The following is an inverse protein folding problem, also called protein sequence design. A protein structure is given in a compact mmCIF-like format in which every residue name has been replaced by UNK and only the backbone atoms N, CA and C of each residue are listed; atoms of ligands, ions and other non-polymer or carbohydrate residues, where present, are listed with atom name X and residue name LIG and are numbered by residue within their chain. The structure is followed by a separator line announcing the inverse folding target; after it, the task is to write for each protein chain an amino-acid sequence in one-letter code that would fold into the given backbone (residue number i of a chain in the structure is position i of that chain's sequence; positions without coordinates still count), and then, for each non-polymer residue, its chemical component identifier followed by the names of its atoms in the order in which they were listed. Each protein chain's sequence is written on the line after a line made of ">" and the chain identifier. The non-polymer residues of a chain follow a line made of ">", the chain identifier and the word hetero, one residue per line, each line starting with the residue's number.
data_IF_250547849004
#
_entry.id   IF_250547849004
#
_cell.length_a   1.000
_cell.length_b   1.000
_cell.length_c   1.000
_cell.angle_alpha   90.00
_cell.angle_beta   90.00
_cell.angle_gamma   90.00
#
_symmetry.space_group_name_H-M   'P 1'
#
loop_
_entity.id
_entity.type
_entity.pdbx_description
1 polymer ?
#
# COMPACT_ATOMS: atom_id res chain seq x y z
N UNK A 1 -7.72 -25.39 -18.11
CA UNK A 1 -9.14 -25.49 -17.37
C UNK A 1 -9.88 -26.19 -18.19
N UNK A 2 -10.18 -25.62 -19.26
CA UNK A 2 -11.29 -25.92 -20.16
C UNK A 2 -11.61 -26.90 -20.38
N UNK A 3 -10.95 -27.80 -20.94
CA UNK A 3 -10.85 -29.28 -21.31
C UNK A 3 -12.26 -30.09 -20.30
N UNK A 4 -11.73 -30.39 -18.95
CA UNK A 4 -12.60 -30.90 -18.03
C UNK A 4 -14.21 -30.60 -18.12
N UNK A 5 -14.52 -29.37 -18.25
CA UNK A 5 -15.93 -28.99 -18.08
C UNK A 5 -17.06 -29.17 -19.36
N UNK A 6 -15.97 -29.13 -19.82
CA UNK A 6 -16.34 -29.97 -21.74
C UNK A 6 -17.01 -31.18 -21.77
N UNK A 7 -16.09 -31.97 -21.22
CA UNK A 7 -15.86 -33.44 -20.83
C UNK A 7 -16.91 -33.73 -20.27
N UNK A 8 -17.71 -33.13 -18.83
CA UNK A 8 -18.86 -33.22 -18.06
C UNK A 8 -19.76 -32.96 -18.41
N UNK A 9 -19.93 -32.17 -19.53
CA UNK A 9 -21.55 -31.60 -19.78
C UNK A 9 -21.82 -32.45 -21.35
N UNK A 10 -20.84 -33.35 -22.19
CA UNK A 10 -21.38 -34.14 -22.99
C UNK A 10 -21.90 -35.46 -22.32
N UNK A 11 -21.11 -35.76 -20.98
CA UNK A 11 -21.42 -36.94 -20.32
C UNK A 11 -23.41 -36.68 -19.86
N UNK A 12 -23.33 -35.90 -19.83
CA UNK A 12 -24.85 -35.32 -19.03
C UNK A 12 -25.87 -35.84 -20.28
N UNK A 13 -25.40 -35.78 -21.46
CA UNK A 13 -26.24 -35.29 -22.26
C UNK A 13 -26.88 -36.67 -23.53
N UNK A 14 -25.72 -37.74 -22.91
CA UNK A 14 -25.81 -39.21 -23.63
C UNK A 14 -26.59 -40.27 -22.83
N UNK A 15 -26.54 -39.77 -21.88
CA UNK A 15 -27.65 -40.70 -20.55
C UNK A 15 -29.22 -40.09 -20.55
N UNK A 16 -29.76 -39.76 -21.49
CA UNK A 16 -31.56 -39.26 -20.72
C UNK A 16 -32.41 -40.09 -21.58
N UNK A 17 -32.46 -41.41 -21.36
CA UNK A 17 -33.28 -42.59 -21.96
C UNK A 17 -33.91 -43.07 -20.78
N UNK A 18 -33.80 -43.01 -19.96
CA UNK A 18 -34.75 -43.34 -18.31
C UNK A 18 -35.49 -42.47 -17.83
N UNK A 19 -36.81 -42.80 -17.41
CA UNK A 19 -37.92 -42.01 -16.91
C UNK A 19 -37.50 -41.40 -15.30
N UNK A 20 -36.60 -42.31 -14.68
CA UNK A 20 -36.19 -42.13 -13.18
C UNK A 20 -34.91 -41.01 -13.18
N UNK A 21 -34.40 -40.64 -14.02
CA UNK A 21 -33.26 -39.44 -13.82
C UNK A 21 -33.70 -38.00 -13.51
N UNK A 22 -34.80 -37.55 -13.66
CA UNK A 22 -35.36 -36.03 -13.86
C UNK A 22 -35.04 -36.07 -12.54
N UNK A 23 -35.35 -35.90 -11.54
CA UNK A 23 -35.15 -35.32 -10.69
C UNK A 23 -34.16 -35.10 -9.75
N UNK A 24 -33.16 -35.78 -9.75
CA UNK A 24 -31.63 -35.77 -9.44
C UNK A 24 -31.06 -34.98 -10.60
N UNK A 25 -31.07 -34.92 -11.70
CA UNK A 25 -30.55 -33.91 -12.75
C UNK A 25 -30.71 -32.95 -12.45
N UNK A 26 -31.29 -32.38 -11.99
CA UNK A 26 -32.12 -30.51 -11.60
C UNK A 26 -30.62 -29.89 -10.95
N UNK A 27 -30.84 -30.78 -9.08
CA UNK A 27 -29.87 -29.84 -8.37
C UNK A 27 -28.22 -29.83 -9.03
N UNK A 28 -27.73 -31.27 -9.69
CA UNK A 28 -26.52 -31.18 -10.00
C UNK A 28 -26.07 -29.95 -11.60
N UNK A 29 -27.60 -29.84 -12.25
CA UNK A 29 -27.27 -28.80 -13.13
C UNK A 29 -27.46 -27.40 -12.78
N UNK A 30 -27.92 -27.33 -11.42
CA UNK A 30 -28.12 -26.04 -10.69
C UNK A 30 -26.67 -25.62 -10.17
N UNK A 31 -26.18 -26.87 -9.71
CA UNK A 31 -24.51 -26.45 -9.21
C UNK A 31 -23.75 -26.56 -10.01
N UNK A 32 -23.73 -27.40 -11.34
CA UNK A 32 -23.20 -26.93 -12.19
C UNK A 32 -23.09 -25.28 -13.16
N UNK A 33 -24.16 -24.75 -12.66
CA UNK A 33 -24.61 -23.55 -13.57
C UNK A 33 -23.87 -22.35 -12.42
N UNK A 34 -24.24 -22.64 -11.13
CA UNK A 34 -23.45 -21.55 -10.41
C UNK A 34 -21.71 -21.52 -9.82
N UNK A 35 -21.29 -23.10 -10.41
CA UNK A 35 -20.18 -23.03 -10.31
C UNK A 35 -19.21 -22.31 -11.76
N UNK A 36 -19.99 -22.49 -12.73
CA UNK A 36 -19.52 -21.34 -14.10
C UNK A 36 -19.75 -20.03 -14.09
N UNK A 37 -21.07 -19.61 -13.65
CA UNK A 37 -21.30 -18.20 -12.90
C UNK A 37 -20.34 -18.06 -11.87
N UNK A 38 -19.32 -18.32 -10.97
CA UNK A 38 -18.35 -17.81 -10.25
C UNK A 38 -17.03 -18.32 -10.68
N UNK A 39 -17.13 -18.68 -11.70
CA UNK A 39 -15.93 -18.84 -13.29
C UNK A 39 -15.89 -17.81 -14.14
N UNK A 40 -16.89 -17.52 -14.34
CA UNK A 40 -16.99 -16.62 -14.95
C UNK A 40 -16.72 -14.92 -14.55
N UNK A 41 -17.22 -14.51 -13.30
CA UNK A 41 -17.24 -13.42 -12.27
C UNK A 41 -15.24 -13.45 -11.92
N UNK A 42 -15.11 -14.97 -11.61
CA UNK A 42 -13.67 -14.56 -11.59
C UNK A 42 -12.81 -14.37 -12.47
N UNK A 43 -13.33 -14.70 -13.69
CA UNK A 43 -12.42 -14.36 -15.14
C UNK A 43 -12.42 -13.01 -15.62
N UNK A 44 -13.49 -12.49 -14.99
CA UNK A 44 -13.68 -10.73 -15.32
C UNK A 44 -12.74 -10.00 -14.51
N UNK A 45 -13.09 -10.43 -13.32
CA UNK A 45 -11.98 -10.12 -11.83
C UNK A 45 -10.40 -10.11 -12.65
N UNK A 46 -9.98 -11.13 -12.97
CA UNK A 46 -8.87 -11.47 -13.53
C UNK A 46 -8.51 -10.75 -14.63
N UNK A 47 -9.42 -10.36 -15.93
CA UNK A 47 -9.27 -9.43 -16.72
C UNK A 47 -9.65 -8.11 -16.47
N UNK A 48 -10.19 -6.95 -15.60
CA UNK A 48 -9.84 -6.18 -14.68
C UNK A 48 -8.50 -5.76 -14.18
N UNK A 49 -8.12 -7.13 -13.46
CA UNK A 49 -6.54 -6.89 -12.21
C UNK A 49 -5.97 -6.48 -13.74
N UNK A 50 -5.76 -7.72 -15.12
CA UNK A 50 -4.66 -7.34 -15.72
C UNK A 50 -4.38 -6.33 -16.47
N UNK A 51 -6.08 -5.66 -16.38
CA UNK A 51 -5.57 -4.09 -17.66
C UNK A 51 -5.17 -2.86 -16.70
N UNK A 52 -5.73 -3.34 -14.96
CA UNK A 52 -5.27 -2.59 -14.31
C UNK A 52 -3.45 -2.46 -14.61
N UNK A 53 -2.98 -3.95 -13.58
CA UNK A 53 -1.63 -4.07 -13.28
C UNK A 53 -0.63 -3.47 -14.85
N UNK A 54 -1.41 -4.04 -16.47
CA UNK A 54 -0.75 -3.40 -17.80
C UNK A 54 -0.60 -2.13 -17.46
N UNK A 55 -1.49 -1.11 -17.11
CA UNK A 55 -2.12 0.21 -17.11
C UNK A 55 -0.85 0.96 -16.10
N UNK A 56 -0.47 0.14 -14.42
CA UNK A 56 0.60 0.60 -14.22
C UNK A 56 1.71 0.37 -14.57
N UNK A 57 2.02 -0.88 -15.33
CA UNK A 57 3.39 -1.25 -15.30
C UNK A 57 3.46 -0.19 -17.22
N UNK A 58 2.61 -0.14 -17.70
CA UNK A 58 2.97 1.22 -18.45
C UNK A 58 3.00 2.61 -18.60
N UNK A 59 2.76 2.98 -17.03
CA UNK A 59 3.31 4.58 -16.68
C UNK A 59 4.51 4.17 -15.79
N UNK A 60 4.87 3.20 -15.24
CA UNK A 60 6.12 2.78 -14.63
C UNK A 60 7.30 3.00 -15.25
N UNK A 61 7.02 2.33 -16.58
CA UNK A 61 8.06 2.03 -18.13
C UNK A 61 7.76 3.50 -18.12
N UNK A 62 6.67 4.49 -18.64
CA UNK A 62 7.15 5.76 -19.11
C UNK A 62 7.86 6.53 -18.37
N UNK A 63 7.63 6.49 -16.57
CA UNK A 63 8.33 7.21 -16.01
C UNK A 63 9.86 7.04 -15.58
N UNK A 64 9.93 5.20 -15.74
CA UNK A 64 11.09 5.50 -15.50
C UNK A 64 12.36 5.73 -17.01
N UNK A 65 11.15 6.13 -18.03
CA UNK A 65 11.88 6.62 -19.37
C UNK A 65 12.54 8.13 -19.68
N UNK A 66 11.17 8.84 -19.04
CA UNK A 66 11.62 10.20 -18.56
C UNK A 66 12.59 10.69 -17.97
N UNK A 67 12.90 9.92 -16.97
CA UNK A 67 13.73 9.31 -16.05
C UNK A 67 15.03 9.06 -16.02
N UNK A 68 15.41 8.52 -17.17
CA UNK A 68 16.54 7.79 -17.58
C UNK A 68 16.89 6.46 -16.58
N UNK A 69 15.95 5.96 -15.88
CA UNK A 69 16.34 4.46 -15.09
C UNK A 69 16.15 3.51 -16.00
N UNK A 70 15.65 3.64 -17.15
CA UNK A 70 15.56 2.05 -18.05
C UNK A 70 16.73 1.43 -18.14
N UNK A 71 17.74 1.90 -17.95
CA UNK A 71 19.08 1.09 -17.55
C UNK A 71 19.24 0.01 -16.52
N UNK A 72 18.52 0.40 -15.21
CA UNK A 72 18.49 -0.25 -14.18
C UNK A 72 17.34 -1.76 -14.41
N UNK A 73 16.73 -1.98 -15.30
CA UNK A 73 15.63 -2.53 -15.94
C UNK A 73 16.02 -3.63 -16.66
N UNK A 74 17.49 -3.28 -17.70
CA UNK A 74 17.67 -3.82 -19.04
C UNK A 74 19.35 -4.73 -18.67
N UNK A 75 19.37 -5.31 -17.22
CA UNK A 75 20.51 -6.05 -16.67
C UNK A 75 19.79 -7.44 -16.76
N UNK A 76 19.58 -8.02 -17.43
CA UNK A 76 19.89 -9.10 -17.68
C UNK A 76 19.75 -9.57 -19.30
N UNK A 77 21.16 -9.72 -20.19
CA UNK A 77 21.47 -10.69 -21.39
C UNK A 77 21.75 -9.58 -22.45
N UNK A 78 22.96 -10.01 -22.76
CA UNK A 78 23.06 -9.43 -24.15
C UNK A 78 23.61 -8.38 -24.69
N UNK A 79 25.16 -7.67 -24.81
CA UNK A 79 25.69 -7.59 -25.78
C UNK A 79 25.22 -8.08 -26.87
N UNK A 80 25.18 -7.18 -27.88
CA UNK A 80 26.03 -6.65 -29.23
C UNK A 80 25.41 -5.94 -30.05
N UNK A 81 26.84 -5.16 -30.72
CA UNK A 81 26.63 -4.16 -31.40
C UNK A 81 25.52 -3.65 -32.30
N UNK A 82 25.17 -2.15 -32.34
CA UNK A 82 25.10 -2.00 -33.39
C UNK A 82 25.33 0.15 -33.41
N UNK A 83 26.16 0.56 -34.37
CA UNK A 83 27.04 1.99 -34.35
C UNK A 83 25.59 3.00 -35.01
N UNK A 84 25.88 3.99 -34.86
CA UNK A 84 25.08 5.36 -35.27
C UNK A 84 24.90 5.06 -36.90
N UNK A 85 23.46 6.16 -36.96
CA UNK A 85 23.14 6.43 -38.47
C UNK A 85 21.96 7.71 -38.24
N UNK A 86 22.78 9.45 -38.06
CA UNK A 86 21.85 10.83 -37.90
C UNK A 86 21.29 10.99 -39.49
N UNK A 87 20.11 11.51 -39.38
CA UNK A 87 19.55 12.06 -40.55
C UNK A 87 18.59 13.19 -39.72
N UNK A 88 18.75 14.44 -40.00
CA UNK A 88 18.00 15.41 -40.03
C UNK A 88 16.85 15.35 -40.93
N UNK A 89 15.87 16.01 -40.24
CA UNK A 89 14.52 16.49 -41.11
C UNK A 89 14.27 17.67 -40.61
N UNK A 90 14.57 19.10 -40.95
CA UNK A 90 14.31 20.29 -40.47
C UNK A 90 12.33 19.98 -41.28
N UNK A 91 11.27 21.22 -40.41
CA UNK A 91 9.81 21.16 -41.03
C UNK A 91 9.48 22.44 -40.70
N UNK A 92 9.60 23.24 -41.16
CA UNK A 92 9.15 24.95 -40.96
C UNK A 92 7.46 25.28 -39.94
N UNK A 93 7.12 26.04 -39.68
CA UNK A 93 6.31 26.35 -39.28
C UNK A 93 5.13 26.81 -39.56
N UNK A 94 3.61 26.44 -39.42
CA UNK A 94 2.64 26.66 -40.27
C UNK A 94 1.44 27.62 -39.38
N UNK A 95 0.78 28.30 -39.58
CA UNK A 95 0.01 29.53 -39.55
C UNK A 95 -1.45 29.19 -38.59
N UNK A 96 -1.21 30.20 -37.29
CA UNK A 96 -2.75 30.02 -36.58
C UNK A 96 -3.58 30.33 -37.42
N UNK A 97 -4.79 30.01 -37.21
CA UNK A 97 -6.00 30.05 -37.36
C UNK A 97 -6.70 29.84 -35.87
N UNK A 98 -7.02 31.14 -35.71
CA UNK A 98 -8.16 31.42 -34.27
C UNK A 98 -9.87 30.37 -34.91
N UNK A 99 -10.03 29.66 -34.40
CA UNK A 99 -11.25 29.18 -34.05
C UNK A 99 -12.44 28.82 -32.77
N UNK A 100 -12.94 29.36 -32.75
CA UNK A 100 -14.30 29.47 -31.78
C UNK A 100 -14.35 28.60 -30.65
N UNK A 101 -14.59 29.35 -29.53
CA UNK A 101 -15.39 29.09 -28.03
C UNK A 101 -15.80 27.88 -28.51
N UNK A 102 -15.99 26.60 -28.26
CA UNK A 102 -16.50 25.57 -28.00
C UNK A 102 -16.34 24.97 -27.09
N UNK A 103 -17.85 25.60 -26.19
CA UNK A 103 -17.86 24.68 -24.42
C UNK A 103 -17.43 23.59 -24.33
N UNK A 104 -16.38 23.13 -24.02
CA UNK A 104 -15.66 21.89 -23.63
C UNK A 104 -16.67 21.55 -22.60
N UNK A 105 -18.08 20.46 -22.87
CA UNK A 105 -18.78 20.18 -21.83
C UNK A 105 -17.35 19.14 -20.77
N UNK A 106 -17.58 19.46 -19.57
CA UNK A 106 -16.40 18.89 -18.62
C UNK A 106 -16.96 17.74 -18.37
N UNK A 107 -16.39 16.39 -18.55
CA UNK A 107 -16.12 15.14 -18.08
C UNK A 107 -17.43 15.28 -16.88
N UNK A 108 -18.45 14.18 -16.87
CA UNK A 108 -19.17 13.82 -15.66
C UNK A 108 -18.17 13.83 -14.40
N UNK A 109 -18.42 14.66 -13.51
CA UNK A 109 -17.56 14.62 -12.31
C UNK A 109 -17.47 13.15 -11.19
N UNK A 110 -16.78 12.53 -11.29
CA UNK A 110 -17.00 11.20 -10.53
C UNK A 110 -17.74 11.34 -9.36
N UNK A 111 -18.83 10.64 -9.25
CA UNK A 111 -19.84 10.70 -7.93
C UNK A 111 -19.79 10.62 -6.91
N UNK A 112 -18.31 9.73 -6.39
CA UNK A 112 -17.96 9.60 -5.64
C UNK A 112 -16.81 10.83 -4.53
N UNK A 113 -15.80 11.90 -5.77
CA UNK A 113 -15.16 12.59 -5.46
C UNK A 113 -16.09 13.65 -4.85
N UNK A 114 -17.53 13.87 -5.79
CA UNK A 114 -18.65 15.22 -5.59
C UNK A 114 -18.60 15.23 -4.22
N UNK A 115 -19.33 13.74 -3.48
CA UNK A 115 -19.66 13.31 -2.32
C UNK A 115 -18.05 13.43 -1.25
N UNK A 116 -17.39 13.24 -1.67
CA UNK A 116 -16.42 13.77 -0.18
C UNK A 116 -16.10 14.77 -0.57
N UNK A 117 -16.18 15.83 -1.59
CA UNK A 117 -16.23 17.79 -1.52
C UNK A 117 -17.55 17.69 -0.70
N UNK A 118 -18.32 17.76 -0.64
CA UNK A 118 -19.51 17.97 0.19
C UNK A 118 -19.07 17.98 0.86
N UNK A 119 -18.90 16.42 1.56
CA UNK A 119 -18.22 16.48 2.93
C UNK A 119 -17.10 17.28 3.82
N UNK A 120 -15.91 17.54 2.76
CA UNK A 120 -15.11 18.67 2.85
C UNK A 120 -15.90 19.59 3.40
N UNK A 121 -16.53 20.43 2.45
CA UNK A 121 -17.37 21.73 2.89
C UNK A 121 -17.56 21.75 3.86
N UNK A 122 -18.85 20.70 4.28
CA UNK A 122 -19.73 20.34 5.35
C UNK A 122 -19.04 20.68 6.93
N UNK A 123 -17.83 19.49 6.45
CA UNK A 123 -17.18 19.50 7.96
C UNK A 123 -16.00 20.21 8.00
N UNK A 124 -15.75 21.25 7.25
CA UNK A 124 -14.83 22.51 7.42
C UNK A 124 -13.13 21.71 7.06
N UNK A 125 -13.40 21.21 6.44
CA UNK A 125 -11.85 20.70 5.91
C UNK A 125 -11.70 20.73 4.75
N UNK A 126 -12.33 21.76 3.78
CA UNK A 126 -12.01 22.15 2.47
C UNK A 126 -11.29 23.27 2.80
N UNK A 127 -10.58 23.26 1.71
CA UNK A 127 -9.31 24.07 1.31
C UNK A 127 -9.19 24.74 -0.18
N UNK A 128 -9.21 26.04 -0.35
CA UNK A 128 -9.05 26.55 -1.45
C UNK A 128 -7.67 26.73 -1.65
N UNK A 129 -7.44 26.39 -3.53
CA UNK A 129 -5.99 26.45 -4.03
C UNK A 129 -5.13 27.91 -3.08
N UNK A 130 -5.47 28.69 -3.00
CA UNK A 130 -4.94 30.07 -2.83
C UNK A 130 -4.60 29.84 -1.71
N UNK A 131 -5.22 29.17 -0.75
CA UNK A 131 -5.33 29.46 0.82
C UNK A 131 -3.62 28.84 1.13
N UNK A 132 -3.06 28.12 0.40
CA UNK A 132 -1.43 27.15 0.65
C UNK A 132 -0.64 28.16 -0.19
N UNK A 133 0.43 28.28 0.60
CA UNK A 133 1.63 28.73 0.11
C UNK A 133 2.91 27.08 -0.23
N UNK A 134 3.32 26.66 -1.12
CA UNK A 134 4.12 25.31 -0.88
C UNK A 134 5.54 26.13 -0.97
N UNK A 135 6.30 25.09 -0.16
CA UNK A 135 7.72 25.35 -0.09
C UNK A 135 8.71 24.39 -0.79
N UNK A 136 9.47 23.94 -0.14
CA UNK A 136 10.26 22.82 -0.58
C UNK A 136 9.67 21.41 -1.18
N UNK A 137 9.90 20.85 -1.73
CA UNK A 137 9.28 19.04 -2.21
C UNK A 137 10.49 18.03 -1.16
N UNK A 138 9.90 18.10 -0.41
CA UNK A 138 10.57 17.07 1.06
C UNK A 138 9.95 15.51 0.90
N UNK A 139 9.19 14.91 -0.54
CA UNK A 139 9.57 13.85 -0.21
C UNK A 139 8.75 13.55 -1.94
N UNK A 140 8.88 12.72 -2.67
CA UNK A 140 8.69 12.14 -3.72
C UNK A 140 7.83 10.64 -4.11
N UNK A 141 6.39 10.58 -4.16
CA UNK A 141 5.71 9.40 -4.62
C UNK A 141 5.67 9.05 -6.08
N UNK A 142 4.79 8.01 -6.39
CA UNK A 142 4.81 7.64 -7.91
C UNK A 142 3.12 8.30 -8.27
N UNK A 143 2.53 8.82 -7.32
CA UNK A 143 1.43 9.17 -7.39
C UNK A 143 1.62 11.02 -7.27
N UNK A 144 1.71 11.67 -6.33
CA UNK A 144 2.28 12.76 -5.90
C UNK A 144 3.20 13.23 -5.66
N UNK A 145 4.01 14.52 -5.60
CA UNK A 145 4.89 15.13 -4.19
C UNK A 145 4.48 15.74 -3.02
N UNK A 146 5.41 15.05 -2.30
CA UNK A 146 5.04 15.72 -0.75
C UNK A 146 5.89 16.87 -0.57
N UNK A 147 5.34 18.24 -0.24
CA UNK A 147 5.54 19.92 0.21
C UNK A 147 5.44 19.91 1.16
N UNK A 148 6.80 20.86 1.87
CA UNK A 148 6.52 21.72 2.86
C UNK A 148 5.78 22.50 2.42
N UNK A 149 4.62 23.27 3.26
CA UNK A 149 3.93 24.25 2.50
C UNK A 149 3.28 25.62 4.18
N UNK A 150 3.06 26.33 3.75
CA UNK A 150 2.28 27.31 4.78
C UNK A 150 0.76 27.53 4.70
N UNK A 151 -0.06 26.81 5.81
CA UNK A 151 -1.60 27.00 5.52
C UNK A 151 -1.98 27.69 7.13
N UNK A 152 -2.31 28.95 6.42
CA UNK A 152 -2.99 29.93 7.30
C UNK A 152 -2.04 30.77 8.88
N UNK A 153 -0.25 30.38 8.47
CA UNK A 153 0.65 30.84 9.58
C UNK A 153 1.05 29.44 9.98
N UNK A 154 0.35 28.30 9.90
CA UNK A 154 1.03 27.03 10.22
C UNK A 154 1.95 26.12 9.08
N UNK A 155 2.76 25.49 9.61
CA UNK A 155 3.16 24.73 8.81
C UNK A 155 2.88 23.18 8.75
N UNK A 156 2.82 22.93 7.52
CA UNK A 156 2.10 21.85 7.21
C UNK A 156 2.46 20.39 5.60
N UNK A 157 2.30 19.64 5.95
CA UNK A 157 2.64 18.49 4.44
C UNK A 157 1.59 18.76 4.03
N UNK A 158 2.17 18.70 2.63
CA UNK A 158 0.57 18.96 1.19
C UNK A 158 0.87 17.82 0.25
N UNK A 159 0.39 16.40 0.54
CA UNK A 159 0.75 15.75 -0.83
C UNK A 159 -0.03 16.31 -1.77
N UNK A 160 0.54 17.07 -2.65
CA UNK A 160 0.30 17.49 -4.29
C UNK A 160 0.28 16.13 -5.11
N UNK A 161 -1.14 16.20 -5.48
CA UNK A 161 -1.52 15.06 -6.31
C UNK A 161 -1.04 15.12 -7.86
N UNK A 162 -0.12 14.98 -8.75
CA UNK A 162 0.44 14.75 -9.80
C UNK A 162 -0.97 15.28 -11.27
N UNK A 163 -1.18 16.40 -11.95
CA UNK A 163 -1.74 16.18 -12.45
C UNK A 163 -1.85 14.87 -14.22
N UNK A 164 -1.05 15.15 -14.41
CA UNK A 164 -0.27 13.74 -15.38
C UNK A 164 -1.33 12.17 -14.76
N UNK A 165 -0.95 11.68 -13.70
CA UNK A 165 -1.57 10.89 -12.95
C UNK A 165 -2.86 10.93 -12.86
N UNK A 166 -3.55 12.15 -12.62
CA UNK A 166 -5.16 12.18 -12.35
C UNK A 166 -5.76 12.45 -14.21
N UNK A 167 -5.24 12.76 -15.28
CA UNK A 167 -5.44 12.74 -16.55
C UNK A 167 -5.50 11.14 -16.96
N UNK A 168 -3.95 10.69 -16.75
CA UNK A 168 -4.07 9.22 -17.03
C UNK A 168 -4.78 8.06 -16.31
N UNK A 169 -4.89 8.74 -15.88
CA UNK A 169 -5.89 7.43 -14.35
C UNK A 169 -7.67 7.34 -14.23
N UNK A 170 -8.59 7.32 -15.09
CA UNK A 170 -9.86 7.74 -14.59
C UNK A 170 -10.22 7.52 -13.52
N UNK A 171 -9.84 6.76 -12.96
CA UNK A 171 -10.12 6.27 -11.66
C UNK A 171 -9.05 6.82 -10.29
N UNK A 172 -8.16 7.96 -10.37
CA UNK A 172 -7.42 8.39 -9.99
C UNK A 172 -7.89 9.57 -9.08
N UNK A 173 -8.82 10.29 -9.61
CA UNK A 173 -9.68 11.10 -8.17
C UNK A 173 -10.38 10.13 -7.12
N UNK A 174 -11.31 9.24 -7.56
CA UNK A 174 -11.69 8.26 -6.67
C UNK A 174 -10.75 7.43 -5.81
N UNK A 175 -9.63 6.89 -6.36
CA UNK A 175 -8.19 6.85 -5.56
C UNK A 175 -8.02 7.97 -4.12
N UNK A 176 -7.89 9.25 -4.57
CA UNK A 176 -7.74 10.49 -3.60
C UNK A 176 -8.81 10.52 -2.62
N UNK A 177 -10.00 10.60 -3.13
CA UNK A 177 -11.31 10.51 -2.18
C UNK A 177 -11.21 9.38 -1.33
N UNK A 178 -11.16 8.21 -1.27
CA UNK A 178 -11.01 7.04 -0.82
C UNK A 178 -9.92 7.07 0.39
N UNK A 179 -8.68 8.06 -0.38
CA UNK A 179 -7.52 8.04 1.13
C UNK A 179 -8.45 9.19 2.20
N UNK A 180 -8.88 10.31 1.32
CA UNK A 180 -9.11 11.29 2.31
C UNK A 180 -10.58 10.96 3.36
N UNK A 181 -11.53 9.86 2.75
CA UNK A 181 -12.77 9.32 3.51
C UNK A 181 -11.94 8.65 4.24
N UNK A 182 -11.24 7.46 4.59
CA UNK A 182 -10.38 7.13 5.40
C UNK A 182 -9.77 7.66 6.22
N UNK A 183 -8.80 8.81 5.80
CA UNK A 183 -7.85 9.97 7.15
C UNK A 183 -8.75 10.90 7.65
N UNK A 184 -10.23 11.66 6.79
CA UNK A 184 -11.15 12.39 7.94
C UNK A 184 -11.59 11.78 8.89
N UNK A 185 -11.82 10.99 9.19
CA UNK A 185 -12.21 10.03 10.33
C UNK A 185 -11.12 9.56 11.40
N UNK A 186 -10.51 9.83 11.16
CA UNK A 186 -9.26 9.45 12.10
C UNK A 186 -8.87 10.39 13.09
N UNK A 187 -8.53 10.34 14.34
CA UNK A 187 -8.57 10.96 15.45
C UNK A 187 -7.85 9.99 16.33
N UNK A 188 -6.30 9.67 16.63
CA UNK A 188 -5.28 8.95 17.55
C UNK A 188 -3.99 9.33 17.24
N UNK A 189 -3.54 10.04 18.32
CA UNK A 189 -2.10 10.34 18.59
C UNK A 189 -0.70 9.77 17.53
N UNK A 190 -1.24 8.68 17.28
CA UNK A 190 -0.13 7.78 16.92
C UNK A 190 -0.56 7.41 15.02
N UNK A 191 -1.28 8.33 14.47
CA UNK A 191 -1.79 8.29 13.20
C UNK A 191 -1.79 10.10 13.00
N UNK A 192 -1.43 10.28 11.96
CA UNK A 192 -1.11 11.23 11.09
C UNK A 192 -2.80 12.05 11.35
N UNK A 193 -2.66 13.61 11.09
CA UNK A 193 -3.94 14.26 11.09
C UNK A 193 -3.86 14.94 10.30
N UNK A 194 -4.95 14.80 9.56
CA UNK A 194 -5.77 15.67 8.48
C UNK A 194 -5.79 16.72 9.04
N UNK A 195 -5.37 17.78 8.33
CA UNK A 195 -5.63 18.84 8.46
C UNK A 195 -6.58 19.89 7.22
N UNK A 196 -6.38 19.10 6.00
CA UNK A 196 -8.00 19.56 5.38
C UNK A 196 -7.28 19.15 3.51
N UNK A 197 -8.38 19.29 2.83
CA UNK A 197 -7.88 19.01 1.15
C UNK A 197 -8.52 19.95 0.10
N UNK A 198 -7.89 19.82 -0.83
CA UNK A 198 -8.61 20.70 -2.18
C UNK A 198 -8.21 19.57 -3.21
N UNK A 199 -10.00 19.42 -3.36
CA UNK A 199 -10.29 18.33 -4.64
C UNK A 199 -11.15 19.41 -6.17
N UNK A 200 -10.11 19.74 -6.84
CA UNK A 200 -10.70 20.06 -8.00
C UNK A 200 -9.60 19.49 -9.02
N UNK A 201 -9.64 18.25 -9.34
CA UNK A 201 -8.80 18.09 -10.41
C UNK A 201 -9.15 18.36 -11.61
N UNK A 202 -8.29 17.69 -12.63
CA UNK A 202 -6.74 17.53 -12.39
C UNK A 202 -5.86 18.72 -11.93
N UNK A 203 -6.25 19.65 -11.82
CA UNK A 203 -5.28 20.84 -11.51
C UNK A 203 -5.00 20.57 -10.63
N UNK A 204 -5.47 20.75 -9.30
CA UNK A 204 -5.31 21.50 -7.78
C UNK A 204 -5.94 20.47 -7.27
N UNK A 205 -5.34 19.05 -6.63
CA UNK A 205 -5.85 17.73 -5.98
C UNK A 205 -4.69 17.66 -4.94
N UNK A 206 -5.01 18.10 -3.46
CA UNK A 206 -4.16 17.60 -2.93
C UNK A 206 -4.52 17.37 -1.55
N UNK A 207 -3.67 16.72 -0.58
CA UNK A 207 -4.00 16.50 1.01
C UNK A 207 -3.27 17.37 2.15
N UNK A 208 -3.99 17.97 2.66
CA UNK A 208 -2.68 18.61 3.77
C UNK A 208 -3.08 18.11 5.01
N UNK A 209 -1.73 17.41 5.55
CA UNK A 209 -1.71 16.95 7.11
C UNK A 209 -0.77 17.72 7.66
N UNK A 210 -0.47 17.41 9.20
CA UNK A 210 0.15 17.79 10.38
C UNK A 210 1.74 17.93 9.43
N UNK A 211 2.68 18.50 9.75
CA UNK A 211 4.13 18.50 9.17
C UNK A 211 4.90 17.88 10.47
N UNK A 212 5.43 16.38 10.17
CA UNK A 212 5.98 15.86 10.85
C UNK A 212 7.89 16.19 10.89
N UNK A 213 7.65 16.76 11.61
CA UNK A 213 9.56 17.40 11.64
C UNK A 213 10.55 16.12 11.73
N UNK A 214 10.22 15.27 12.55
CA UNK A 214 11.39 13.49 12.07
C UNK A 214 11.58 12.95 10.78
N UNK A 215 12.46 11.77 11.09
CA UNK A 215 12.72 10.81 9.74
C UNK A 215 11.32 10.15 9.80
N UNK A 216 11.25 9.21 9.02
CA UNK A 216 10.87 7.95 8.41
C UNK A 216 11.51 7.35 9.87
N UNK A 217 10.66 6.12 10.22
CA UNK A 217 10.69 5.16 11.27
C UNK A 217 11.82 4.33 10.89
N UNK A 218 12.10 4.32 9.16
CA UNK A 218 13.14 3.73 8.09
C UNK A 218 14.32 4.24 8.36
N UNK A 219 14.59 5.67 8.15
CA UNK A 219 15.76 6.37 8.41
C UNK A 219 16.33 6.44 9.46
N UNK A 220 15.03 6.97 10.45
CA UNK A 220 15.98 6.57 11.86
C UNK A 220 16.45 5.51 12.43
N UNK A 221 15.54 4.25 12.32
CA UNK A 221 16.26 2.76 12.17
C UNK A 221 17.90 2.30 11.64
N UNK A 222 17.81 3.08 10.26
CA UNK A 222 19.13 2.59 9.13
C UNK A 222 20.00 3.89 9.25
N UNK A 223 19.56 5.17 9.90
CA UNK A 223 20.67 6.25 9.06
C UNK A 223 20.55 6.76 7.88
N UNK A 224 19.59 7.87 7.52
CA UNK A 224 19.28 8.56 6.50
C UNK A 224 20.24 8.33 5.41
N UNK A 225 20.06 8.61 4.37
CA UNK A 225 21.67 8.66 3.09
C UNK A 225 22.24 10.11 3.28
N UNK A 226 21.33 11.20 3.38
CA UNK A 226 22.09 12.68 3.61
C UNK A 226 22.82 12.83 4.64
N UNK A 227 22.59 11.81 6.06
CA UNK A 227 23.50 12.24 7.30
C UNK A 227 24.73 11.19 7.48
N UNK A 228 25.03 10.80 6.40
CA UNK A 228 26.45 10.05 6.92
C UNK A 228 27.55 10.87 5.79
N UNK A 229 27.99 11.50 7.07
CA UNK A 229 29.78 11.84 6.72
C UNK A 229 30.60 10.53 6.64
N UNK A 230 31.11 10.29 5.29
CA UNK A 230 31.96 9.05 4.94
C UNK A 230 32.52 7.91 6.07
N UNK A 231 32.56 8.38 7.53
CA UNK A 231 33.43 7.99 8.38
C UNK A 231 32.65 7.36 9.77
N UNK A 232 31.78 7.96 10.03
CA UNK A 232 31.07 7.59 10.95
C UNK A 232 30.58 6.49 11.01
N UNK A 233 30.32 5.34 12.10
CA UNK A 233 30.08 4.21 12.14
C UNK A 233 28.54 4.26 12.81
N UNK A 234 26.95 3.85 12.00
CA UNK A 234 26.27 3.70 12.24
C UNK A 234 26.10 2.98 13.50
N UNK A 235 25.49 3.35 14.67
CA UNK A 235 25.09 2.94 15.90
C UNK A 235 23.23 2.64 15.82
N UNK A 236 22.65 1.85 15.89
CA UNK A 236 21.05 1.60 15.78
C UNK A 236 20.63 2.08 17.09
N UNK A 237 19.33 2.81 17.20
CA UNK A 237 18.39 3.45 18.69
C UNK A 237 19.05 2.13 19.50
N UNK A 238 18.60 2.53 21.07
CA UNK A 238 18.57 1.45 21.98
C UNK A 238 17.38 0.85 21.71
N UNK A 239 16.79 -0.57 22.10
CA UNK A 239 16.20 -1.92 21.99
C UNK A 239 14.63 -1.12 22.65
N UNK A 240 15.32 -0.37 23.62
CA UNK A 240 13.92 -0.20 24.48
C UNK A 240 13.26 1.38 23.98
N UNK A 241 13.60 2.13 22.83
CA UNK A 241 13.70 3.11 21.62
C UNK A 241 13.10 2.47 20.84
N UNK A 242 13.02 1.22 20.33
CA UNK A 242 12.93 0.50 19.17
C UNK A 242 11.49 -0.38 19.36
N UNK A 243 10.98 -0.83 20.72
CA UNK A 243 10.24 -1.24 20.91
C UNK A 243 8.89 -0.03 21.42
N UNK A 244 9.45 0.52 22.23
CA UNK A 244 8.66 2.08 22.16
C UNK A 244 8.08 2.43 20.66
N UNK A 245 8.88 2.14 19.96
CA UNK A 245 7.96 2.93 18.82
C UNK A 245 7.27 1.77 18.22
N UNK A 246 7.61 0.16 18.35
CA UNK A 246 6.71 -0.52 17.85
C UNK A 246 5.21 -0.52 18.83
N UNK A 247 5.62 -0.40 19.78
CA UNK A 247 4.32 -0.13 20.92
C UNK A 247 3.32 1.05 20.13
N UNK A 248 4.01 2.21 19.76
CA UNK A 248 2.93 3.66 19.12
C UNK A 248 2.49 2.89 17.74
N UNK A 249 3.39 2.21 16.92
CA UNK A 249 2.50 1.86 15.94
C UNK A 249 1.18 0.63 16.05
N UNK A 250 1.45 -0.32 17.19
CA UNK A 250 0.63 -1.46 17.13
C UNK A 250 -0.92 -0.37 17.38
N UNK A 251 -0.54 0.81 18.71
CA UNK A 251 -1.87 1.40 19.17
C UNK A 251 -2.20 2.12 17.68
N UNK A 252 -2.11 2.50 17.31
CA UNK A 252 -2.44 3.02 16.47
C UNK A 252 -3.08 1.79 15.15
N UNK A 253 -2.54 0.35 14.99
CA UNK A 253 -2.89 0.03 14.15
C UNK A 253 -4.48 -0.86 14.76
N UNK A 254 -3.71 -0.70 16.39
CA UNK A 254 -5.24 -1.59 17.07
C UNK A 254 -6.09 -0.57 17.00
N UNK A 255 -5.88 0.72 16.95
CA UNK A 255 -7.24 1.95 16.87
C UNK A 255 -7.97 1.81 15.73
N UNK A 256 -7.23 1.69 14.39
CA UNK A 256 -7.83 1.19 13.09
C UNK A 256 -8.72 0.04 13.09
N UNK A 257 -8.45 -1.07 13.19
CA UNK A 257 -8.67 -2.44 13.60
C UNK A 257 -10.29 -2.39 14.46
N UNK A 258 -10.06 -1.73 15.92
CA UNK A 258 -11.06 -1.32 16.65
C UNK A 258 -12.45 -0.95 16.19
N UNK A 259 -12.16 -0.15 15.15
CA UNK A 259 -13.52 0.89 14.59
C UNK A 259 -14.47 -0.34 13.86
N UNK A 260 -15.72 0.46 13.81
CA UNK A 260 -16.90 0.22 12.96
C UNK A 260 -17.14 1.23 11.58
N UNK A 261 -17.53 0.48 10.53
CA UNK A 261 -16.16 -0.47 10.15
C UNK A 261 -15.12 -0.35 10.15
N UNK A 262 -14.16 -1.57 10.54
CA UNK A 262 -12.76 -1.72 10.54
C UNK A 262 -11.97 -0.64 9.40
N UNK A 263 -10.80 -0.41 9.32
CA UNK A 263 -9.55 -0.03 8.83
C UNK A 263 -8.75 -0.64 8.11
N UNK A 264 -8.50 -0.93 7.27
CA UNK A 264 -7.08 -1.70 6.98
C UNK A 264 -6.34 -0.96 6.18
N UNK A 265 -5.15 -1.00 7.00
CA UNK A 265 -3.87 -0.17 6.08
C UNK A 265 -3.22 -0.51 4.64
N UNK A 266 -3.06 -2.07 4.60
CA UNK A 266 -2.38 -2.59 3.13
C UNK A 266 -1.50 -2.22 2.95
N UNK A 267 -0.46 -0.72 3.32
CA UNK A 267 0.84 -0.91 2.96
C UNK A 267 1.39 -0.75 4.35
N UNK A 268 1.59 -0.85 5.48
CA UNK A 268 2.08 -0.62 6.62
C UNK A 268 3.56 -1.18 6.45
N UNK A 269 4.24 -0.19 6.75
CA UNK A 269 5.99 0.03 6.23
C UNK A 269 6.74 0.94 7.32
N UNK A 270 8.12 0.73 7.56
CA UNK A 270 8.93 1.71 7.72
C UNK A 270 8.94 3.43 7.38
N UNK A 271 8.97 3.08 6.03
CA UNK A 271 8.37 4.57 5.19
C UNK A 271 7.30 5.34 5.54
N UNK A 272 6.02 4.24 5.88
CA UNK A 272 4.79 5.24 6.09
C UNK A 272 4.72 5.32 7.73
N UNK A 273 5.68 5.20 7.89
CA UNK A 273 5.07 5.54 9.61
C UNK A 273 6.51 6.63 10.17
N UNK A 274 5.63 7.98 10.21
CA UNK A 274 6.77 9.18 10.59
C UNK A 274 7.28 9.41 12.07
N UNK A 275 8.28 9.93 12.27
CA UNK A 275 8.15 10.64 13.86
C UNK A 275 8.09 12.09 14.08
N UNK A 276 7.44 12.52 14.73
CA UNK A 276 7.24 13.91 15.06
C UNK A 276 8.51 14.44 15.96
N UNK A 277 9.05 15.86 16.13
CA UNK A 277 9.63 16.17 17.20
C UNK A 277 10.01 15.42 18.82
N UNK A 278 9.19 15.06 18.51
CA UNK A 278 9.18 14.31 20.29
C UNK A 278 9.71 12.47 19.82
N UNK A 279 10.30 12.41 18.85
CA UNK A 279 10.43 10.96 18.58
C UNK A 279 9.41 10.04 18.67
N UNK A 280 7.60 10.70 18.61
CA UNK A 280 6.83 9.77 18.39
C UNK A 280 6.35 8.82 17.38
N UNK A 281 5.60 7.88 16.74
CA UNK A 281 5.54 7.10 16.00
C UNK A 281 4.03 7.99 15.18
N UNK A 282 3.63 7.86 13.97
CA UNK A 282 2.44 8.14 13.77
C UNK A 282 2.61 7.53 12.37
N UNK A 283 1.64 6.60 11.83
CA UNK A 283 1.13 5.98 11.24
C UNK A 283 0.44 7.39 9.75
N UNK A 284 0.87 6.84 9.05
CA UNK A 284 0.85 7.34 7.36
C UNK A 284 0.91 6.90 6.49
N UNK A 285 -0.36 7.80 5.23
CA UNK A 285 0.08 7.38 3.63
C UNK A 285 -0.89 6.06 3.92
N UNK A 286 -2.47 6.77 3.67
CA UNK A 286 -3.51 5.80 3.79
C UNK A 286 -3.95 5.62 2.49
N UNK A 287 -3.30 6.05 1.52
CA UNK A 287 -3.61 5.33 0.09
C UNK A 287 -4.25 4.49 -0.18
N UNK A 288 -3.50 3.27 0.22
CA UNK A 288 -4.17 2.23 -0.17
C UNK A 288 -4.97 2.02 1.32
N UNK A 289 -5.61 2.86 2.22
CA UNK A 289 -6.29 2.12 3.11
C UNK A 289 -7.92 2.31 2.32
N UNK A 290 -8.37 1.00 3.19
CA UNK A 290 -9.80 0.76 3.04
C UNK A 290 -10.49 0.37 4.28
N UNK A 291 -11.79 0.39 4.01
CA UNK A 291 -12.71 0.31 5.42
C UNK A 291 -12.84 -1.31 4.84
N UNK A 292 -13.52 -2.51 5.81
CA UNK A 292 -13.60 -3.64 5.64
C UNK A 292 -15.16 -3.63 6.62
N UNK A 293 -16.05 -3.54 5.55
CA UNK A 293 -17.64 -3.09 5.68
C UNK A 293 -18.46 -4.88 6.80
N UNK A 294 -19.37 -4.18 7.50
CA UNK A 294 -19.60 -5.14 8.22
C UNK A 294 -20.43 -6.43 7.13
N UNK A 295 -20.14 -7.79 7.95
CA UNK A 295 -20.86 -8.88 6.59
C UNK A 295 -20.10 -8.80 5.36
N UNK A 296 -18.95 -8.30 5.05
CA UNK A 296 -18.20 -8.63 4.12
C UNK A 296 -16.71 -9.56 4.84
N UNK A 297 -16.86 -10.61 4.72
CA UNK A 297 -15.88 -11.32 5.15
C UNK A 297 -14.33 -11.17 5.07
N UNK A 298 -14.27 -10.38 4.01
CA UNK A 298 -12.92 -10.50 2.92
C UNK A 298 -12.78 -9.25 1.73
N UNK A 299 -11.54 -8.67 1.80
CA UNK A 299 -10.86 -8.03 0.96
C UNK A 299 -10.49 -8.63 -0.30
N UNK A 300 -10.23 -8.36 -1.71
CA UNK A 300 -8.95 -9.40 -2.75
C UNK A 300 -8.47 -8.19 -3.36
N UNK A 301 -7.54 -8.71 -4.09
CA UNK A 301 -6.43 -7.50 -4.82
C UNK A 301 -5.27 -7.43 -3.98
N UNK A 302 -4.08 -7.30 -4.83
CA UNK A 302 -2.74 -7.19 -4.67
C UNK A 302 -2.57 -5.68 -4.57
N UNK A 303 -2.01 -5.15 -3.45
CA UNK A 303 -1.65 -3.68 -2.94
C UNK A 303 -0.58 -4.13 -1.53
N UNK A 304 -0.06 -2.92 -1.48
CA UNK A 304 1.23 -2.61 -0.59
C UNK A 304 2.44 -2.79 -1.28
N UNK A 305 4.33 -3.03 -0.87
CA UNK A 305 5.31 -3.21 -1.03
C UNK A 305 5.61 -4.75 -0.86
N UNK A 306 5.74 -5.53 -1.60
CA UNK A 306 6.29 -7.02 -1.45
C UNK A 306 7.39 -6.90 -0.23
N UNK A 307 8.00 -6.75 0.33
CA UNK A 307 8.98 -7.06 1.60
C UNK A 307 8.18 -7.16 2.61
N UNK A 308 7.03 -6.32 2.06
CA UNK A 308 6.42 -6.27 4.15
C UNK A 308 4.62 -7.13 3.71
N UNK A 309 4.36 -7.35 2.84
CA UNK A 309 2.93 -8.03 2.34
C UNK A 309 2.79 -9.29 2.65
N UNK A 310 1.70 -9.74 2.60
CA UNK A 310 1.15 -10.95 3.90
C UNK A 310 1.21 -12.10 2.05
N UNK A 311 1.32 -13.25 2.29
CA UNK A 311 1.04 -14.03 1.33
C UNK A 311 -0.04 -14.45 0.91
N UNK A 312 -0.81 -14.18 1.32
CA UNK A 312 -2.62 -13.97 0.96
C UNK A 312 -2.93 -12.68 0.17
N UNK A 313 -2.17 -12.04 0.53
CA UNK A 313 -2.27 -10.58 -0.72
C UNK A 313 -1.46 -10.56 -1.84
N UNK A 314 -0.40 -11.39 -1.11
CA UNK A 314 0.42 -11.80 -2.64
C UNK A 314 0.14 -12.47 -3.60
N UNK A 315 -0.67 -13.55 -3.03
CA UNK A 315 -1.70 -14.61 -4.05
C UNK A 315 -3.58 -13.93 -4.18
N UNK A 316 -3.18 -12.63 -4.42
CA UNK A 316 -4.53 -12.46 -4.17
C UNK A 316 -5.45 -13.43 -3.55
N UNK A 317 -5.70 -14.00 -2.93
CA UNK A 317 -6.86 -14.52 -1.62
C UNK A 317 -7.07 -13.38 -1.32
N UNK A 318 -8.38 -14.00 -0.50
CA UNK A 318 -9.38 -13.29 0.25
C UNK A 318 -8.41 -12.80 1.62
N UNK A 319 -8.63 -11.51 1.89
CA UNK A 319 -7.93 -11.30 3.20
C UNK A 319 -8.59 -10.13 3.89
N UNK A 320 -7.94 -10.50 5.40
CA UNK A 320 -8.96 -9.48 6.27
C UNK A 320 -7.61 -8.73 7.18
N UNK A 321 -8.15 -8.33 8.02
CA UNK A 321 -6.96 -6.90 8.85
C UNK A 321 -5.62 -7.56 9.57
N UNK A 322 -5.93 -9.29 9.12
CA UNK A 322 -4.24 -9.74 9.77
C UNK A 322 -3.56 -9.49 8.49
N UNK A 323 -3.74 -9.34 6.96
CA UNK A 323 -2.71 -8.45 6.53
C UNK A 323 -1.54 -7.62 6.87
N UNK A 324 -2.79 -6.78 7.87
CA UNK A 324 -1.60 -5.44 8.60
C UNK A 324 -0.91 -5.99 9.72
N UNK A 325 -1.34 -6.74 10.16
CA UNK A 325 -0.55 -7.80 11.38
C UNK A 325 0.71 -8.69 10.86
N UNK A 326 0.58 -9.43 9.62
CA UNK A 326 2.10 -9.91 8.87
C UNK A 326 2.97 -8.96 8.37
N UNK A 327 2.23 -7.49 8.19
CA UNK A 327 3.17 -6.59 7.74
C UNK A 327 3.68 -5.83 9.09
N UNK A 328 3.20 -6.03 10.37
CA UNK A 328 3.62 -5.62 11.54
C UNK A 328 5.12 -6.68 11.99
N UNK A 329 4.32 -7.60 11.82
CA UNK A 329 5.34 -9.13 12.49
C UNK A 329 6.80 -8.52 11.59
N UNK A 330 6.90 -8.42 10.32
CA UNK A 330 8.37 -8.05 9.42
C UNK A 330 8.90 -6.45 10.07
N UNK A 331 8.07 -5.42 10.48
CA UNK A 331 8.25 -4.46 10.87
C UNK A 331 9.08 -4.36 12.23
N UNK A 332 8.53 -5.38 13.27
CA UNK A 332 9.05 -5.97 14.41
C UNK A 332 10.40 -6.68 14.32
N UNK A 333 10.54 -7.73 13.51
CA UNK A 333 11.38 -7.93 13.30
C UNK A 333 12.67 -7.08 12.70
N UNK A 334 12.65 -6.16 12.12
CA UNK A 334 13.38 -5.24 11.67
C UNK A 334 13.88 -4.48 12.41
N UNK A 335 12.81 -4.20 13.66
CA UNK A 335 12.86 -3.09 14.51
C UNK A 335 14.31 -3.72 15.73
N UNK A 336 13.87 -5.05 15.67
CA UNK A 336 14.66 -6.08 16.70
C UNK A 336 15.97 -5.85 16.06
N UNK A 337 16.36 -6.69 15.31
CA UNK A 337 17.51 -6.50 14.55
C UNK A 337 18.28 -5.57 13.86
N UNK A 338 17.96 -4.44 13.86
CA UNK A 338 18.09 -3.15 12.88
C UNK A 338 18.99 -3.85 11.66
N UNK A 339 18.06 -4.63 11.14
CA UNK A 339 19.04 -5.14 9.75
C UNK A 339 17.16 -4.86 8.61
N UNK A 340 17.53 -4.64 7.36
CA UNK A 340 16.35 -4.41 6.75
C UNK A 340 15.75 -6.23 6.53
N UNK A 341 14.91 -6.37 6.12
CA UNK A 341 14.13 -7.52 6.21
C UNK A 341 14.59 -8.71 4.81
N UNK A 342 15.15 -9.50 4.97
CA UNK A 342 15.63 -10.35 3.48
C UNK A 342 17.11 -9.60 2.91
N UNK A 343 17.88 -9.20 3.79
CA UNK A 343 19.23 -8.70 3.50
C UNK A 343 20.48 -9.56 3.36
N UNK A 344 19.81 -10.81 4.08
CA UNK A 344 20.92 -12.02 3.89
C UNK A 344 20.81 -12.84 2.87
N UNK A 345 19.40 -12.39 2.00
CA UNK A 345 19.31 -13.02 0.73
C UNK A 345 19.72 -12.13 -0.26
N UNK A 346 20.30 -12.97 -1.90
CA UNK A 346 20.31 -11.98 -2.91
C UNK A 346 19.37 -12.12 -3.99
N UNK A 347 17.84 -11.98 -2.98
CA UNK A 347 16.68 -12.01 -4.12
C UNK A 347 16.13 -10.48 -4.52
N UNK A 348 15.70 -10.10 -5.31
CA UNK A 348 14.86 -9.21 -5.64
C UNK A 348 13.69 -9.24 -5.13
N UNK A 349 12.61 -7.98 -5.51
CA UNK A 349 11.38 -7.69 -4.29
C UNK A 349 10.52 -9.24 -4.74
N UNK A 350 10.48 -9.25 -6.22
CA UNK A 350 9.53 -10.36 -7.21
C UNK A 350 10.03 -11.77 -6.37
N UNK A 351 10.85 -11.83 -6.29
CA UNK A 351 12.00 -13.23 -6.01
C UNK A 351 11.06 -13.84 -4.49
N UNK A 352 11.26 -12.59 -3.61
CA UNK A 352 11.08 -12.27 -2.17
C UNK A 352 9.81 -12.73 -2.27
N UNK A 353 8.81 -12.28 -2.88
CA UNK A 353 7.44 -12.38 -3.11
C UNK A 353 6.78 -13.48 -3.23
N UNK A 354 7.30 -14.52 -3.91
CA UNK A 354 6.88 -15.51 -4.88
C UNK A 354 7.41 -16.70 -3.92
N UNK A 355 8.89 -16.29 -2.77
CA UNK A 355 9.06 -17.48 -1.92
C UNK A 355 8.26 -17.02 -0.32
N UNK A 356 8.01 -16.41 -0.06
CA UNK A 356 6.82 -15.54 1.00
C UNK A 356 5.69 -16.44 0.62
N UNK A 357 5.07 -16.03 -0.37
CA UNK A 357 4.01 -16.57 -1.43
C UNK A 357 3.83 -18.27 -1.06
N UNK A 358 4.89 -18.87 -1.15
CA UNK A 358 4.86 -19.90 -1.49
C UNK A 358 5.44 -20.95 0.40
N UNK A 359 5.68 -19.82 1.21
CA UNK A 359 5.78 -20.38 2.55
C UNK A 359 6.94 -20.36 2.93
N UNK A 360 7.83 -20.39 1.86
CA UNK A 360 9.34 -21.01 1.99
C UNK A 360 10.50 -19.98 2.57
N UNK A 361 9.74 -18.80 2.95
CA UNK A 361 10.92 -17.49 3.10
C UNK A 361 9.92 -16.65 4.60
N UNK A 362 11.26 -16.02 5.18
CA UNK A 362 10.71 -15.17 6.21
C UNK A 362 12.13 -14.24 6.59
N UNK A 363 12.03 -13.13 6.87
CA UNK A 363 13.26 -12.85 7.71
C UNK A 363 13.71 -13.75 8.70
N UNK A 364 15.16 -13.15 8.38
CA UNK A 364 15.99 -14.16 9.64
C UNK A 364 15.82 -13.57 11.16
N UNK A 365 15.01 -14.18 11.93
CA UNK A 365 15.66 -13.60 13.52
C UNK A 365 16.43 -13.83 13.94
N UNK A 366 17.31 -13.07 14.74
CA UNK A 366 18.27 -12.65 15.70
C UNK A 366 18.83 -13.92 15.59
N UNK A 367 20.25 -14.63 15.52
CA UNK A 367 21.04 -15.09 15.77
C UNK A 367 21.25 -16.13 17.22
N UNK A 368 22.01 -16.67 17.57
CA UNK A 368 22.37 -17.43 18.87
C UNK A 368 22.97 -15.91 20.03
N UNK A 369 22.51 -14.71 19.99
CA UNK A 369 22.27 -13.92 20.32
C UNK A 369 21.08 -13.59 20.97
N UNK A 370 20.27 -14.63 20.88
CA UNK A 370 19.15 -14.36 21.24
C UNK A 370 18.97 -14.42 22.71
N UNK A 371 19.47 -15.04 23.46
CA UNK A 371 19.58 -14.58 24.92
C UNK A 371 19.69 -13.40 25.41
N UNK A 372 20.14 -12.52 24.45
CA UNK A 372 19.67 -10.68 24.66
C UNK A 372 18.84 -9.98 24.65
N UNK A 373 17.64 -10.75 23.82
CA UNK A 373 16.27 -10.17 23.41
C UNK A 373 15.61 -10.79 24.62
N UNK A 374 14.49 -10.22 24.78
CA UNK A 374 13.25 -10.73 25.68
C UNK A 374 12.41 -11.76 24.25
N UNK A 375 12.04 -13.33 25.27
CA UNK A 375 12.24 -14.29 24.33
C UNK A 375 10.62 -14.34 24.15
N UNK A 376 9.75 -13.57 24.95
CA UNK A 376 8.32 -13.56 24.37
C UNK A 376 8.02 -12.24 22.98
N UNK A 377 9.10 -11.56 22.46
CA UNK A 377 9.40 -10.54 21.47
C UNK A 377 9.17 -11.20 20.30
N UNK A 378 10.41 -12.42 20.32
CA UNK A 378 10.65 -13.17 19.25
C UNK A 378 9.44 -13.79 18.79
N UNK A 379 8.98 -14.77 20.16
CA UNK A 379 7.52 -15.64 20.22
C UNK A 379 6.26 -14.87 19.15
N UNK A 380 6.14 -13.35 19.82
CA UNK A 380 5.44 -12.09 18.98
C UNK A 380 5.34 -12.05 17.29
N UNK A 381 6.62 -11.84 17.13
CA UNK A 381 7.34 -11.79 15.96
C UNK A 381 6.75 -13.26 15.23
N UNK A 382 6.98 -14.61 15.28
CA UNK A 382 6.79 -15.41 14.55
C UNK A 382 5.34 -16.06 14.46
N UNK A 383 4.72 -15.58 15.65
CA UNK A 383 3.15 -15.27 15.69
C UNK A 383 2.38 -14.52 14.41
N UNK A 384 3.05 -13.29 14.60
CA UNK A 384 2.58 -12.20 13.54
C UNK A 384 2.69 -12.36 12.24
N UNK A 385 3.49 -13.17 11.66
CA UNK A 385 3.98 -13.35 10.43
C UNK A 385 3.79 -14.87 9.99
N UNK A 386 2.74 -15.78 11.04
CA UNK A 386 2.41 -16.94 10.37
C UNK A 386 1.27 -17.31 9.16
N UNK A 387 2.00 -18.21 8.58
CA UNK A 387 1.37 -18.68 7.28
C UNK A 387 -0.38 -18.29 7.57
N UNK A 388 -1.12 -19.06 8.25
CA UNK A 388 -2.24 -19.30 8.34
C UNK A 388 -2.58 -17.79 9.16
N UNK A 389 -3.56 -16.97 8.54
CA UNK A 389 -3.94 -15.65 9.18
C UNK A 389 -4.55 -15.66 10.26
N UNK A 390 -5.62 -16.69 10.48
CA UNK A 390 -6.39 -17.07 11.99
C UNK A 390 -5.67 -17.13 12.60
N UNK A 391 -4.35 -17.40 12.70
CA UNK A 391 -3.30 -17.76 13.79
C UNK A 391 -2.69 -16.23 14.28
N UNK A 392 -2.73 -15.47 13.65
CA UNK A 392 -1.71 -14.15 14.10
C UNK A 392 -2.93 -13.74 14.61
N UNK A 393 -1.91 -13.11 15.83
CA UNK A 393 -2.34 -12.39 17.15
C UNK A 393 -3.19 -11.13 16.72
N UNK A 394 -4.62 -10.22 17.28
CA UNK A 394 -4.66 -8.93 17.38
C UNK A 394 -4.01 -7.92 17.95
N UNK A 395 -4.25 -6.89 17.37
CA UNK A 395 -3.44 -5.76 17.87
C UNK A 395 -4.19 -5.64 19.58
N UNK A 396 -4.69 -5.75 19.81
CA UNK A 396 -4.89 -5.96 21.13
C UNK A 396 -4.05 -6.94 21.73
N UNK A 397 -4.01 -7.89 21.50
CA UNK A 397 -3.00 -9.01 22.37
C UNK A 397 -1.81 -8.49 22.10
N UNK A 398 -1.60 -8.07 20.26
CA UNK A 398 0.13 -7.52 20.21
C UNK A 398 0.50 -6.09 21.52
N UNK A 399 -0.37 -5.11 21.60
CA UNK A 399 0.05 -4.59 22.80
C UNK A 399 0.10 -4.65 24.19
N UNK A 400 -0.72 -5.65 24.62
CA UNK A 400 -0.42 -6.47 25.90
C UNK A 400 0.89 -6.84 25.81
N UNK A 401 1.21 -7.99 24.63
CA UNK A 401 2.97 -8.57 24.62
C UNK A 401 3.93 -7.62 24.73
N UNK A 402 3.73 -6.04 24.49
CA UNK A 402 4.70 -5.35 23.78
C UNK A 402 4.88 -4.65 25.40
N UNK A 403 3.23 -4.09 26.03
CA UNK A 403 3.61 -3.58 27.47
C UNK A 403 4.42 -4.60 28.45
N UNK A 404 4.26 -5.18 28.57
CA UNK A 404 5.01 -6.48 29.05
C UNK A 404 6.26 -6.73 28.99
N UNK A 405 6.72 -6.74 27.63
CA UNK A 405 7.88 -6.66 27.67
C UNK A 405 8.79 -5.62 27.67
N UNK A 406 8.35 -3.96 27.59
CA UNK A 406 8.48 -3.26 27.79
C UNK A 406 9.12 -2.81 29.44
N UNK A 407 8.30 -3.60 29.93
CA UNK A 407 8.56 -2.99 31.62
C UNK A 407 9.62 -4.35 31.92
N UNK A 408 9.87 -5.24 31.54
CA UNK A 408 10.92 -6.42 31.82
C UNK A 408 12.33 -5.30 31.15
N UNK A 409 12.30 -5.18 30.00
CA UNK A 409 13.74 -4.14 29.92
C UNK A 409 13.65 -3.07 30.36
N UNK A 410 12.96 -2.14 31.23
CA UNK A 410 13.13 -1.11 32.06
C UNK A 410 13.18 -1.75 33.48
N UNK A 411 12.85 -3.18 34.03
CA UNK A 411 13.56 -3.61 35.08
C UNK A 411 14.93 -4.47 35.31
N UNK A 412 15.24 -4.68 34.15
CA UNK A 412 16.51 -5.31 33.63
C UNK A 412 17.85 -4.41 33.62
N UNK A 413 17.34 -3.12 33.63
CA UNK A 413 18.21 -1.74 32.58
C UNK A 413 18.85 -1.19 34.41
N UNK A 414 17.79 -1.31 35.24
CA UNK A 414 18.31 -1.27 36.49
C UNK A 414 19.04 -2.16 37.36
#
# INVERSE_FOLDING_TARGET
>A
MSRGLRGRLAGLFSSASSQNGHDEQVPQVAKLMEELQKQRELKETYKARLESTQGYLRFCLEVAQEHGFLHLMSDNKAQQQCSPHCHDAEAEPASMEEEDDELTETPPSDPYLVATRDLAVQHGWSIAPDEIELHEVIGRGSTADIHRATWRGLEVAVKWVRPEFLRANPGGAAFVAQELDVLSRQRHPHVVRLMGACLHPPERCFIVTELLGGATLGEWLHGGRERRPRRASWTPPPLEDRVSRAMEVALAMRYLHDQTPRVLHRDLKPSNVLLDAGMRARVADFGHARFLPDGKEALTGETGTYVYMAPEVIRCEPYTEKCDVYSFGIILNELLTAEHPYIETSYGPSKIALEVAAGRLRPRLPGSDADSYPIGLIDLICRCWDAEPSDRPSFATITSTLRETIQQILQEGQ
#
